data_IF_394258199100
#
_entry.id   IF_394258199100
#
_cell.length_a   1.000
_cell.length_b   1.000
_cell.length_c   1.000
_cell.angle_alpha   90.00
_cell.angle_beta   90.00
_cell.angle_gamma   90.00
#
_symmetry.space_group_name_H-M   'P 1'
#
loop_
_entity.id
_entity.type
_entity.pdbx_description
1 polymer ?
#
# COMPACT_ATOMS: atom_id res chain seq x y z
N UNK A 1 -40.83 -8.58 -28.37
CA UNK A 1 -40.56 -7.35 -26.95
C UNK A 1 -39.92 -8.04 -25.56
N UNK A 2 -39.03 -9.01 -26.20
CA UNK A 2 -39.06 -10.33 -24.84
C UNK A 2 -37.60 -10.53 -25.20
N UNK A 3 -36.42 -9.84 -25.40
CA UNK A 3 -35.03 -10.22 -25.59
C UNK A 3 -34.43 -8.95 -24.75
N UNK A 4 -35.22 -7.80 -24.49
CA UNK A 4 -33.79 -6.79 -23.72
C UNK A 4 -34.19 -6.85 -22.46
N UNK A 5 -34.73 -8.19 -21.62
CA UNK A 5 -34.25 -7.96 -20.26
C UNK A 5 -33.49 -9.16 -19.68
N UNK A 6 -33.06 -9.81 -20.49
CA UNK A 6 -32.26 -10.99 -20.15
C UNK A 6 -30.94 -10.01 -20.40
N UNK A 7 -30.24 -9.18 -21.38
CA UNK A 7 -29.28 -8.05 -21.15
C UNK A 7 -28.70 -7.58 -20.02
N UNK A 8 -29.99 -6.98 -19.01
CA UNK A 8 -30.20 -6.16 -18.02
C UNK A 8 -29.23 -7.07 -16.56
N UNK A 9 -29.59 -8.29 -16.81
CA UNK A 9 -29.23 -9.28 -15.88
C UNK A 9 -27.60 -9.46 -15.89
N UNK A 10 -27.23 -9.58 -16.99
CA UNK A 10 -25.91 -10.18 -17.34
C UNK A 10 -24.80 -8.81 -16.55
N UNK A 11 -24.99 -7.45 -16.61
CA UNK A 11 -24.28 -6.44 -16.04
C UNK A 11 -24.34 -6.32 -14.91
N UNK A 12 -25.26 -7.14 -13.99
CA UNK A 12 -25.34 -6.57 -12.15
C UNK A 12 -24.29 -8.16 -11.55
N UNK A 13 -23.90 -8.94 -12.18
CA UNK A 13 -23.00 -10.28 -11.92
C UNK A 13 -21.47 -9.77 -11.62
N UNK A 14 -21.11 -8.89 -12.66
CA UNK A 14 -19.42 -8.20 -12.56
C UNK A 14 -19.23 -7.00 -11.05
N UNK A 15 -20.22 -6.25 -10.67
CA UNK A 15 -20.16 -5.51 -9.86
C UNK A 15 -19.47 -5.66 -9.00
N UNK A 16 -18.31 -6.06 -8.38
CA UNK A 16 -17.58 -6.44 -7.37
C UNK A 16 -15.84 -6.59 -7.12
N UNK A 17 -15.39 -6.10 -7.06
CA UNK A 17 -13.93 -5.91 -6.40
C UNK A 17 -13.27 -4.93 -6.12
N UNK A 18 -14.17 -4.29 -5.84
CA UNK A 18 -13.90 -2.65 -4.93
C UNK A 18 -13.53 -2.10 -3.78
N UNK A 19 -14.06 -3.47 -2.81
CA UNK A 19 -13.59 -2.87 -1.04
C UNK A 19 -12.18 -3.74 -0.69
N UNK A 20 -11.49 -4.71 -2.01
CA UNK A 20 -10.42 -5.62 -1.70
C UNK A 20 -9.27 -4.53 -2.35
N UNK A 21 -9.19 -4.10 -3.18
CA UNK A 21 -8.19 -3.12 -3.73
C UNK A 21 -7.22 -2.37 -2.77
N UNK A 22 -8.28 -1.20 -2.05
CA UNK A 22 -8.11 -0.30 -0.92
C UNK A 22 -7.16 -0.88 -0.39
N UNK A 23 -6.95 -1.92 0.77
CA UNK A 23 -6.85 -2.57 1.63
C UNK A 23 -5.03 -2.68 1.31
N UNK A 24 -5.19 -3.61 -0.01
CA UNK A 24 -4.48 -4.29 -0.37
C UNK A 24 -3.25 -3.26 -1.42
N UNK A 25 -4.14 -2.21 -1.79
CA UNK A 25 -2.28 -0.88 -1.86
C UNK A 25 -2.17 -0.27 -0.71
N UNK A 26 -2.41 -0.46 0.19
CA UNK A 26 -2.01 0.27 1.47
C UNK A 26 -0.45 -0.35 1.50
N UNK A 27 0.24 -1.49 0.93
CA UNK A 27 1.96 -1.75 1.13
C UNK A 27 2.29 -0.98 0.10
N UNK A 28 1.63 -0.72 -0.76
CA UNK A 28 2.14 0.30 -2.03
C UNK A 28 2.60 2.15 -1.07
N UNK A 29 1.95 2.10 -0.99
CA UNK A 29 1.80 3.27 0.13
C UNK A 29 3.17 3.42 1.28
N UNK A 30 3.29 2.05 2.00
CA UNK A 30 4.35 2.01 2.58
C UNK A 30 5.81 1.51 2.45
N UNK A 31 5.58 0.68 1.06
CA UNK A 31 6.75 0.75 0.41
C UNK A 31 7.42 1.68 -0.22
N UNK A 32 6.57 2.48 -1.01
CA UNK A 32 7.04 4.40 -1.27
C UNK A 32 7.48 4.48 -0.30
N UNK A 33 7.04 5.05 0.91
CA UNK A 33 7.48 5.55 2.21
C UNK A 33 8.69 5.02 2.68
N UNK A 34 8.80 3.98 2.61
CA UNK A 34 10.20 3.84 3.58
C UNK A 34 10.96 3.86 2.26
N UNK A 35 10.96 3.08 1.21
CA UNK A 35 11.92 3.87 -0.25
C UNK A 35 12.45 5.46 0.01
N UNK A 36 11.48 6.86 0.26
CA UNK A 36 11.60 7.11 0.45
C UNK A 36 12.87 8.33 1.43
N UNK A 37 12.45 7.43 2.68
CA UNK A 37 13.24 7.66 3.51
C UNK A 37 14.66 6.42 4.03
N UNK A 38 14.88 5.97 2.81
CA UNK A 38 16.37 5.13 2.65
C UNK A 38 16.14 3.97 3.51
N UNK A 39 14.99 3.53 4.03
CA UNK A 39 14.76 2.28 4.58
C UNK A 39 14.49 0.96 3.65
N UNK A 40 15.83 0.56 3.10
CA UNK A 40 15.63 -0.54 2.55
C UNK A 40 15.18 -1.72 2.75
N UNK A 41 15.58 -2.13 3.84
CA UNK A 41 14.67 -3.52 4.18
C UNK A 41 13.26 -3.41 4.15
N UNK A 42 12.66 -2.00 5.11
CA UNK A 42 11.06 -2.25 5.31
C UNK A 42 10.62 -1.88 3.89
N UNK A 43 11.35 -1.29 3.26
CA UNK A 43 10.86 -1.19 1.17
C UNK A 43 11.23 -1.99 0.70
N UNK A 44 12.27 -2.48 0.88
CA UNK A 44 11.92 -3.94 0.08
C UNK A 44 11.10 -5.44 0.85
N UNK A 45 10.65 -5.48 1.79
CA UNK A 45 9.96 -6.81 2.96
C UNK A 45 7.88 -5.99 2.19
N UNK A 46 8.29 -4.53 2.02
CA UNK A 46 6.51 -4.49 1.53
C UNK A 46 6.14 -4.63 -0.04
N UNK A 47 7.29 -4.60 -0.91
CA UNK A 47 7.60 -4.85 -1.98
C UNK A 47 7.18 -6.53 -2.06
N UNK A 48 8.01 -7.03 -1.27
CA UNK A 48 7.81 -8.56 -1.55
C UNK A 48 6.62 -8.71 -1.10
N UNK A 49 6.17 -8.36 -0.52
CA UNK A 49 4.35 -8.49 0.52
C UNK A 49 3.39 -7.95 -0.84
N UNK A 50 4.04 -7.10 -1.39
CA UNK A 50 2.72 -6.36 -2.65
C UNK A 50 2.90 -7.63 -3.59
N UNK A 51 4.15 -7.59 -4.33
CA UNK A 51 4.27 -9.11 -5.12
C UNK A 51 3.61 -10.34 -4.89
N UNK A 52 3.74 -10.58 -4.18
CA UNK A 52 3.35 -12.12 -3.32
C UNK A 52 1.38 -12.10 -3.45
N UNK A 53 1.10 -10.74 -3.44
CA UNK A 53 -0.62 -10.79 -3.26
C UNK A 53 -0.86 -10.11 -5.10
N UNK A 54 -0.02 -9.80 -5.70
CA UNK A 54 0.24 -9.67 -7.17
C UNK A 54 -0.38 -8.68 -7.20
N UNK A 55 -0.40 -7.39 -6.77
CA UNK A 55 -0.71 -5.63 -6.90
C UNK A 55 0.25 -5.19 -6.68
N UNK A 56 1.90 -5.75 -7.17
CA UNK A 56 2.87 -4.93 -7.31
C UNK A 56 3.24 -4.66 -8.98
N UNK A 57 3.30 -3.56 -9.66
CA UNK A 57 3.17 -3.54 -11.06
C UNK A 57 2.13 -2.69 -11.24
N UNK A 58 1.06 -2.72 -10.65
CA UNK A 58 -0.78 -2.25 -10.69
C UNK A 58 -0.42 -0.81 -11.09
N UNK A 59 -0.96 -0.17 -12.01
CA UNK A 59 -1.08 1.27 -12.26
C UNK A 59 -1.58 2.13 -10.62
N UNK A 60 -2.39 1.78 -10.09
CA UNK A 60 -2.63 1.99 -8.40
C UNK A 60 -1.75 1.75 -7.97
N UNK A 61 -0.86 1.00 -7.41
CA UNK A 61 0.18 0.99 -6.68
C UNK A 61 1.14 1.62 -7.26
N UNK A 62 1.74 1.60 -8.21
CA UNK A 62 3.06 2.44 -8.51
C UNK A 62 2.57 3.60 -8.35
N UNK A 63 1.59 4.26 -8.47
CA UNK A 63 0.79 6.00 -8.28
C UNK A 63 1.17 6.03 -6.70
N UNK A 64 0.56 5.01 -5.83
CA UNK A 64 0.04 4.99 -4.14
C UNK A 64 2.19 5.33 -3.86
N UNK A 65 2.81 3.99 -4.60
CA UNK A 65 4.40 4.19 -4.46
C UNK A 65 5.09 5.47 -4.77
N UNK A 66 4.44 5.82 -5.88
CA UNK A 66 5.62 7.14 -6.44
C UNK A 66 4.98 8.44 -5.23
N UNK A 67 3.80 8.22 -5.23
CA UNK A 67 3.34 9.86 -3.85
C UNK A 67 4.12 9.36 -2.60
N UNK A 68 3.89 8.14 -1.90
CA UNK A 68 4.81 7.85 -0.63
C UNK A 68 6.11 8.17 -0.85
N UNK A 69 6.66 7.82 -1.95
CA UNK A 69 7.69 7.81 -1.93
C UNK A 69 8.80 9.29 -1.70
N UNK A 70 7.82 10.16 -2.45
CA UNK A 70 8.01 11.89 -2.38
C UNK A 70 7.57 12.06 -0.75
N UNK A 71 6.87 11.85 -0.02
CA UNK A 71 6.10 12.48 1.05
C UNK A 71 7.99 11.63 1.82
N UNK A 72 8.42 10.37 2.17
CA UNK A 72 9.54 10.10 2.67
C UNK A 72 10.16 10.59 2.73
N UNK A 73 10.82 11.32 1.04
CA UNK A 73 12.18 12.04 0.62
C UNK A 73 12.02 13.04 1.18
N UNK A 74 10.85 13.76 1.25
CA UNK A 74 10.51 15.33 1.75
C UNK A 74 10.74 15.21 3.06
N UNK A 75 9.99 14.17 4.24
CA UNK A 75 10.43 14.01 5.55
C UNK A 75 11.72 13.77 5.53
N UNK A 76 12.93 13.25 5.24
CA UNK A 76 13.72 12.70 5.23
C UNK A 76 14.92 14.11 4.96
N UNK A 77 13.76 14.66 4.57
CA UNK A 77 15.33 16.58 4.06
C UNK A 77 14.42 17.64 5.23
N UNK A 78 13.25 17.66 5.32
CA UNK A 78 12.70 18.76 5.88
C UNK A 78 12.68 18.13 7.41
N UNK A 79 11.98 16.84 8.23
CA UNK A 79 11.47 16.78 9.12
C UNK A 79 10.40 17.40 9.23
N UNK A 80 9.22 18.01 8.57
CA UNK A 80 8.07 18.17 8.42
C UNK A 80 7.08 17.57 7.78
N UNK A 81 5.84 17.43 8.08
CA UNK A 81 4.64 16.23 7.47
C UNK A 81 3.86 18.03 7.09
N UNK A 82 3.20 18.15 6.05
CA UNK A 82 2.37 19.29 5.06
C UNK A 82 0.89 18.73 5.45
N UNK A 83 0.96 17.67 5.16
CA UNK A 83 -0.92 17.51 4.84
C UNK A 83 -1.27 16.35 5.83
N UNK A 84 -2.65 16.22 6.08
CA UNK A 84 -3.37 15.57 6.64
C UNK A 84 -3.11 13.94 6.04
N UNK A 85 -3.17 13.83 4.77
CA UNK A 85 -2.92 12.43 3.93
C UNK A 85 -1.59 12.03 4.52
N UNK A 86 -0.54 12.55 4.35
CA UNK A 86 0.89 12.28 4.71
C UNK A 86 0.93 11.64 6.18
N UNK A 87 0.22 11.99 7.05
CA UNK A 87 0.03 11.79 8.62
C UNK A 87 -0.40 10.19 8.47
N UNK A 88 -1.66 9.58 7.79
CA UNK A 88 -2.29 8.13 7.61
C UNK A 88 -0.88 7.98 7.14
N UNK A 89 -0.62 7.43 5.90
CA UNK A 89 0.67 7.04 4.87
C UNK A 89 2.15 7.09 6.41
N UNK A 90 2.62 7.62 7.30
CA UNK A 90 3.55 7.62 8.19
C UNK A 90 2.82 6.60 9.49
N UNK A 91 1.39 6.23 9.64
CA UNK A 91 0.96 6.13 10.92
C UNK A 91 0.91 4.76 10.06
N UNK A 92 0.46 4.04 8.78
CA UNK A 92 0.56 3.03 8.85
C UNK A 92 1.98 2.41 8.37
N UNK A 93 2.92 3.35 8.10
CA UNK A 93 4.22 2.64 7.63
C UNK A 93 4.64 2.83 9.44
N UNK A 94 4.69 2.94 10.02
CA UNK A 94 4.97 2.91 11.84
C UNK A 94 4.04 1.70 12.14
N UNK A 95 2.55 1.40 11.88
CA UNK A 95 1.72 0.32 12.11
C UNK A 95 2.52 -1.06 11.13
N UNK A 96 3.00 -0.79 10.37
CA UNK A 96 3.84 -1.76 9.86
C UNK A 96 5.35 -2.41 10.54
N UNK A 97 5.91 -1.09 10.27
CA UNK A 97 7.39 -1.20 11.13
C UNK A 97 7.70 -2.12 12.35
N UNK A 98 6.68 -1.75 13.16
CA UNK A 98 6.06 -2.10 14.70
C UNK A 98 6.17 -3.80 14.29
N UNK A 99 5.07 -4.31 13.55
CA UNK A 99 4.86 -5.65 13.26
C UNK A 99 5.72 -6.40 13.24
N UNK A 100 6.56 -5.73 12.30
CA UNK A 100 7.78 -6.35 11.33
C UNK A 100 8.85 -6.81 12.66
N UNK A 101 9.34 -5.55 13.58
CA UNK A 101 9.83 -5.75 14.74
C UNK A 101 9.75 -7.23 15.49
N UNK A 102 8.26 -6.69 15.85
CA UNK A 102 8.03 -7.27 17.13
C UNK A 102 8.38 -8.87 16.64
N UNK A 103 7.62 -9.05 15.62
CA UNK A 103 7.71 -10.35 14.98
C UNK A 103 9.65 -11.01 14.67
N UNK A 104 10.08 -10.25 14.00
CA UNK A 104 11.78 -10.73 14.44
C UNK A 104 12.14 -10.85 15.73
N UNK A 105 12.11 -10.18 16.39
CA UNK A 105 12.94 -9.99 17.65
C UNK A 105 12.07 -10.93 18.62
N UNK A 106 10.82 -11.53 18.06
CA UNK A 106 10.03 -12.55 19.33
C UNK A 106 10.65 -13.88 18.90
N UNK A 107 12.03 -14.23 17.59
CA UNK A 107 12.74 -15.19 17.07
C UNK A 107 14.27 -14.80 17.30
N UNK A 108 14.32 -13.93 18.07
CA UNK A 108 16.20 -13.81 18.28
C UNK A 108 15.70 -14.02 19.84
N UNK A 109 16.87 -15.10 20.22
CA UNK A 109 17.56 -15.04 21.49
C UNK A 109 18.83 -14.71 21.21
N UNK A 110 19.10 -13.91 22.21
CA UNK A 110 20.36 -13.54 22.77
C UNK A 110 21.28 -14.26 23.54
#
# INVERSE_FOLDING_TARGET
MRMKWFLLMFFIAFSSPGVAAEEDYKLCNIGGYFSGTNDKFLSGLAAHIAQKKNIFGDPICNAAWDNAYRIGEELAKTGKIKVQAEREIIQQAAAFSTKVYDAISSRINF
#
